data_IF_992681414811
#
_entry.id   IF_992681414811
#
_cell.length_a   1.000
_cell.length_b   1.000
_cell.length_c   1.000
_cell.angle_alpha   90.00
_cell.angle_beta   90.00
_cell.angle_gamma   90.00
#
_symmetry.space_group_name_H-M   'P 1'
#
loop_
_entity.id
_entity.type
_entity.pdbx_description
1 polymer ?
#
# COMPACT_ATOMS: atom_id res chain seq x y z
N UNK A 1 10.29 -4.68 15.36
CA UNK A 1 9.32 -5.86 15.35
C UNK A 1 8.06 -5.64 16.53
N UNK A 2 9.29 -5.08 17.78
CA UNK A 2 7.86 -5.70 19.54
C UNK A 2 7.15 -4.62 19.44
N UNK A 3 7.07 -3.39 18.61
CA UNK A 3 5.82 -2.31 18.47
C UNK A 3 5.22 -2.22 17.02
N UNK A 4 5.06 -3.70 16.51
CA UNK A 4 4.45 -3.40 15.13
C UNK A 4 3.55 -4.58 15.33
N UNK A 5 1.94 -4.51 14.37
CA UNK A 5 1.24 -5.15 14.52
C UNK A 5 1.30 -5.53 12.50
N UNK A 6 0.80 -6.63 12.50
CA UNK A 6 0.96 -6.85 11.02
C UNK A 6 -0.63 -7.00 10.13
N UNK A 7 -0.90 -6.87 9.66
CA UNK A 7 -2.67 -7.21 8.60
C UNK A 7 -2.51 -7.08 7.15
N UNK A 8 -3.84 -7.26 7.14
CA UNK A 8 -4.36 -7.36 5.56
C UNK A 8 -5.83 -7.10 4.91
N UNK A 9 -5.88 -5.98 3.94
CA UNK A 9 -7.25 -5.73 3.83
C UNK A 9 -7.86 -6.86 2.83
N UNK A 10 -8.77 -7.30 3.52
CA UNK A 10 -10.00 -8.36 3.14
C UNK A 10 -9.94 -7.81 1.32
N UNK A 11 -10.56 -9.60 0.68
CA UNK A 11 -10.14 -10.98 1.25
C UNK A 11 -9.18 -10.77 0.22
N UNK A 12 -8.80 -10.47 -1.25
CA UNK A 12 -7.28 -10.65 -2.07
C UNK A 12 -5.95 -10.71 -1.50
N UNK A 13 -5.65 -9.80 -0.59
CA UNK A 13 -4.26 -9.86 0.06
C UNK A 13 -4.60 -10.79 0.84
N UNK A 14 -5.05 -11.78 1.56
CA UNK A 14 -5.13 -12.84 2.82
C UNK A 14 -3.62 -13.49 2.20
N UNK A 15 -3.36 -14.39 0.90
CA UNK A 15 -2.52 -15.10 0.47
C UNK A 15 -1.19 -14.65 0.51
N UNK A 16 -0.91 -13.62 0.33
CA UNK A 16 0.14 -12.39 0.23
C UNK A 16 0.18 -12.00 1.63
N UNK A 17 -0.70 -12.24 2.06
CA UNK A 17 0.11 -11.65 3.82
C UNK A 17 0.61 -12.91 4.75
N UNK A 18 0.04 -14.21 4.18
CA UNK A 18 0.91 -15.29 5.01
C UNK A 18 1.77 -15.60 4.31
N UNK A 19 2.23 -14.88 3.31
CA UNK A 19 3.57 -14.90 2.55
C UNK A 19 4.95 -14.33 3.34
N UNK A 20 3.71 -13.13 3.66
CA UNK A 20 4.93 -11.49 4.33
C UNK A 20 4.97 -12.33 5.91
N UNK A 21 4.54 -13.02 6.34
CA UNK A 21 4.20 -13.20 7.67
C UNK A 21 5.61 -14.84 7.70
N UNK A 22 5.66 -15.64 6.96
CA UNK A 22 6.30 -16.92 6.81
C UNK A 22 7.67 -16.15 6.67
N UNK A 23 7.75 -14.96 5.62
CA UNK A 23 9.50 -13.99 6.04
C UNK A 23 9.58 -13.67 7.18
N UNK A 24 8.32 -12.61 7.04
CA UNK A 24 9.22 -11.84 8.93
C UNK A 24 9.26 -12.95 9.59
N UNK A 25 8.41 -14.26 10.43
CA UNK A 25 9.25 -15.43 10.86
C UNK A 25 10.64 -15.88 10.92
N UNK A 26 11.11 -15.86 9.23
CA UNK A 26 12.50 -16.47 8.86
C UNK A 26 13.07 -15.46 9.40
N UNK A 27 12.91 -14.48 9.12
CA UNK A 27 13.79 -13.53 9.85
C UNK A 27 14.12 -13.08 11.32
N UNK A 28 12.94 -13.24 11.99
CA UNK A 28 12.89 -13.19 13.30
C UNK A 28 13.83 -14.24 13.92
N UNK A 29 13.49 -15.47 13.29
CA UNK A 29 14.38 -16.39 13.73
C UNK A 29 15.74 -16.60 13.47
N UNK A 30 15.76 -15.94 12.68
CA UNK A 30 17.93 -15.43 12.25
C UNK A 30 18.11 -14.36 13.20
N UNK A 31 17.14 -13.35 13.69
CA UNK A 31 17.84 -12.35 14.66
C UNK A 31 17.99 -13.29 15.82
N UNK A 32 16.91 -14.20 16.61
CA UNK A 32 16.94 -15.31 17.66
C UNK A 32 18.41 -15.74 17.45
N UNK A 33 18.95 -16.33 16.50
CA UNK A 33 19.73 -16.95 16.29
C UNK A 33 20.94 -15.98 16.89
N UNK A 34 21.01 -15.22 16.00
CA UNK A 34 22.20 -14.25 16.19
C UNK A 34 22.51 -13.48 17.35
N UNK A 35 21.14 -13.18 18.28
CA UNK A 35 21.82 -13.11 19.84
C UNK A 35 22.05 -13.75 20.66
N UNK A 36 21.21 -15.18 19.98
CA UNK A 36 22.01 -15.94 21.69
C UNK A 36 23.14 -16.55 21.26
N UNK A 37 23.62 -16.29 19.83
CA UNK A 37 25.11 -16.64 19.75
C UNK A 37 26.01 -15.43 20.15
N UNK A 38 25.53 -14.31 20.72
CA UNK A 38 26.26 -13.16 20.83
C UNK A 38 26.54 -13.33 22.73
N UNK A 39 25.45 -13.89 23.33
CA UNK A 39 25.30 -14.55 24.49
C UNK A 39 26.08 -15.16 25.48
N UNK A 40 27.40 -16.17 24.42
CA UNK A 40 28.84 -16.55 24.80
C UNK A 40 28.05 -18.36 25.39
N UNK A 41 29.25 -18.78 26.30
CA UNK A 41 29.00 -20.39 25.96
C UNK A 41 27.88 -20.31 27.47
N UNK A 42 27.74 -19.55 28.25
CA UNK A 42 26.29 -19.58 29.60
C UNK A 42 25.49 -18.62 29.48
N UNK A 43 25.11 -18.38 28.34
CA UNK A 43 23.86 -17.87 28.58
C UNK A 43 22.65 -17.54 29.76
N UNK A 44 22.20 -16.65 30.10
CA UNK A 44 21.20 -16.92 31.52
C UNK A 44 20.01 -17.18 30.60
N UNK A 45 19.17 -18.11 31.42
CA UNK A 45 18.07 -18.83 31.25
C UNK A 45 16.97 -17.54 30.93
N UNK A 46 16.74 -16.59 31.82
CA UNK A 46 15.87 -15.36 31.21
C UNK A 46 16.52 -14.63 30.05
N UNK A 47 17.37 -14.52 30.06
CA UNK A 47 17.58 -13.92 28.47
C UNK A 47 17.29 -14.60 27.55
N UNK A 48 17.53 -15.89 27.33
CA UNK A 48 16.91 -17.39 26.09
C UNK A 48 15.50 -17.21 26.50
N UNK A 49 15.08 -17.36 27.19
CA UNK A 49 13.32 -17.00 27.09
C UNK A 49 12.69 -15.57 26.59
N UNK A 50 13.05 -14.57 27.26
CA UNK A 50 13.08 -13.34 26.19
C UNK A 50 13.47 -13.14 25.35
N UNK A 51 14.41 -13.84 24.46
CA UNK A 51 15.13 -13.87 22.82
C UNK A 51 14.07 -15.14 22.76
N UNK A 52 13.95 -16.28 22.54
CA UNK A 52 12.89 -17.12 22.39
C UNK A 52 11.46 -16.94 22.19
N UNK A 53 10.66 -16.25 23.17
CA UNK A 53 9.35 -15.75 23.23
C UNK A 53 8.89 -14.46 22.47
N UNK A 54 9.50 -14.09 22.06
CA UNK A 54 9.30 -13.20 20.68
C UNK A 54 8.76 -13.39 19.41
N UNK A 55 7.78 -12.87 19.35
CA UNK A 55 6.85 -13.42 17.85
C UNK A 55 6.32 -12.10 16.77
N UNK A 56 6.01 -12.40 15.79
CA UNK A 56 5.33 -11.55 14.77
C UNK A 56 4.20 -11.48 14.99
N UNK A 57 3.42 -10.27 15.75
CA UNK A 57 2.17 -9.89 15.89
C UNK A 57 1.53 -9.70 14.53
N UNK A 58 0.31 -10.92 14.47
CA UNK A 58 -0.38 -10.07 13.38
C UNK A 58 -1.80 -10.53 13.97
N UNK A 59 -2.69 -9.35 13.70
CA UNK A 59 -3.85 -9.67 13.62
C UNK A 59 -4.76 -9.24 12.59
N UNK A 60 -5.86 -9.68 12.61
CA UNK A 60 -7.35 -9.50 11.58
C UNK A 60 -7.67 -8.10 12.07
N UNK A 61 -7.19 -6.90 11.70
CA UNK A 61 -7.80 -5.86 12.08
C UNK A 61 -8.63 -5.08 11.66
N UNK A 62 -8.68 -5.15 9.92
CA UNK A 62 -10.55 -5.38 9.28
C UNK A 62 -10.80 -5.94 8.58
N UNK A 63 -12.20 -6.30 8.69
CA UNK A 63 -13.25 -6.95 8.37
C UNK A 63 -14.64 -6.43 7.17
N UNK A 64 -14.10 -7.50 6.63
CA UNK A 64 -15.43 -6.88 5.47
C UNK A 64 -16.76 -7.50 4.99
N UNK A 65 -17.35 -7.38 5.27
CA UNK A 65 -18.45 -7.57 4.66
C UNK A 65 -18.57 -8.29 3.17
N UNK A 66 -19.24 -9.66 3.68
CA UNK A 66 -18.55 -10.81 2.28
C UNK A 66 -19.63 -10.54 1.18
N UNK A 67 -21.17 -9.96 1.80
CA UNK A 67 -22.20 -9.20 0.73
C UNK A 67 -22.17 -8.38 -0.07
N UNK A 68 -21.28 -7.43 0.56
CA UNK A 68 -21.02 -6.13 -0.52
C UNK A 68 -19.54 -6.05 -1.04
N UNK A 69 -20.20 -5.97 -2.49
CA UNK A 69 -18.96 -5.48 -3.22
C UNK A 69 -18.84 -4.56 -3.76
N UNK A 70 -17.65 -3.44 -3.16
CA UNK A 70 -17.54 -2.04 -3.64
C UNK A 70 -17.35 -1.80 -4.89
N UNK A 71 -16.42 -2.60 -5.50
CA UNK A 71 -16.07 -2.23 -7.31
C UNK A 71 -17.60 -2.32 -8.13
N UNK A 72 -18.38 -2.89 -7.75
CA UNK A 72 -19.52 -3.25 -8.47
C UNK A 72 -20.79 -1.76 -8.45
N UNK A 73 -20.71 -1.06 -7.55
CA UNK A 73 -21.58 -0.10 -7.40
C UNK A 73 -21.17 1.10 -8.31
N UNK A 74 -22.30 1.83 -9.22
CA UNK A 74 -21.96 3.15 -10.01
C UNK A 74 -22.49 4.14 -8.85
N UNK A 75 -21.61 5.40 -9.12
CA UNK A 75 -22.03 6.83 -8.92
C UNK A 75 -21.65 6.73 -7.57
N UNK A 76 -22.77 7.80 -6.73
CA UNK A 76 -22.49 8.39 -5.69
C UNK A 76 -22.81 7.69 -4.23
N UNK A 77 -23.11 6.13 -4.65
CA UNK A 77 -23.94 5.54 -3.92
C UNK A 77 -22.83 3.92 -3.83
N UNK A 78 -21.34 4.72 -4.34
CA UNK A 78 -19.82 4.07 -3.71
C UNK A 78 -18.88 4.78 -2.56
N UNK A 79 -19.74 5.81 -2.52
CA UNK A 79 -18.90 6.13 -1.47
C UNK A 79 -19.63 5.99 0.14
N UNK A 80 -20.55 6.21 0.35
CA UNK A 80 -21.37 5.64 1.40
C UNK A 80 -21.22 4.06 1.63
N UNK A 81 -21.33 3.34 0.63
CA UNK A 81 -20.70 1.74 0.78
C UNK A 81 -19.36 1.49 1.38
N UNK A 82 -18.91 2.43 0.86
CA UNK A 82 -17.40 1.77 1.30
C UNK A 82 -17.04 2.11 2.71
N UNK A 83 -17.74 3.47 2.89
CA UNK A 83 -17.71 3.78 4.89
C UNK A 83 -18.59 2.82 5.33
N UNK A 84 -19.32 1.47 5.04
CA UNK A 84 -20.03 0.78 5.89
C UNK A 84 -19.62 -0.99 5.08
N UNK A 85 -18.84 -0.87 4.52
CA UNK A 85 -18.13 -2.07 4.47
C UNK A 85 -17.09 -2.76 5.22
N UNK A 86 -16.24 -1.80 5.79
CA UNK A 86 -15.52 -2.56 6.50
C UNK A 86 -15.68 -2.31 8.14
N UNK A 87 -15.47 -3.20 8.90
CA UNK A 87 -15.34 -3.27 10.46
C UNK A 87 -14.33 -3.57 10.86
N UNK A 88 -13.78 -2.77 12.39
CA UNK A 88 -12.70 -2.95 12.78
C UNK A 88 -12.40 -3.86 14.05
N UNK A 89 -11.28 -4.74 14.13
CA UNK A 89 -11.22 -5.05 15.39
C UNK A 89 -10.39 -4.32 16.89
N UNK A 90 -11.27 -3.83 17.50
CA UNK A 90 -10.53 -3.10 18.58
C UNK A 90 -9.84 -3.78 19.36
N UNK A 91 -8.71 -3.26 20.39
CA UNK A 91 -8.04 -3.88 21.03
C UNK A 91 -6.90 -4.78 20.51
N UNK A 92 -6.40 -4.63 18.98
CA UNK A 92 -5.69 -5.28 18.32
C UNK A 92 -4.19 -4.83 18.41
N UNK A 93 -4.45 -3.17 18.42
CA UNK A 93 -3.75 -2.25 18.96
C UNK A 93 -3.27 -1.42 20.21
N UNK A 94 -2.12 -1.56 20.25
CA UNK A 94 -1.90 -0.34 21.54
C UNK A 94 -1.86 1.46 21.06
N UNK A 95 -2.76 1.77 21.15
CA UNK A 95 -2.87 3.31 20.44
C UNK A 95 -1.83 4.50 21.03
N UNK A 96 -1.19 4.69 20.27
CA UNK A 96 0.09 6.00 20.16
C UNK A 96 1.56 4.96 20.37
N UNK A 97 1.49 3.64 20.12
CA UNK A 97 2.65 3.19 20.69
C UNK A 97 2.84 2.02 19.26
N UNK A 98 2.03 1.27 19.18
CA UNK A 98 2.33 0.47 18.24
C UNK A 98 2.13 1.06 16.86
N UNK A 99 2.89 0.45 16.00
CA UNK A 99 2.88 0.86 13.87
C UNK A 99 1.83 -0.42 13.69
N UNK A 100 1.21 -0.08 13.04
CA UNK A 100 0.33 -0.88 11.63
C UNK A 100 0.86 -1.02 10.41
N UNK A 101 1.39 -2.26 9.96
CA UNK A 101 1.32 -2.50 8.52
C UNK A 101 0.59 -3.19 7.85
N UNK A 102 -0.29 -2.92 7.26
CA UNK A 102 -1.33 -3.51 6.33
C UNK A 102 -0.82 -3.45 5.04
N UNK A 103 -1.38 -5.22 4.63
CA UNK A 103 -0.94 -5.39 2.92
C UNK A 103 -2.38 -5.65 2.45
N UNK A 104 -2.27 -5.08 0.71
CA UNK A 104 -3.18 -4.86 -0.06
C UNK A 104 -2.64 -5.38 -0.77
N UNK A 105 -3.79 -5.91 -2.25
CA UNK A 105 -3.53 -6.54 -3.90
C UNK A 105 -2.78 -5.70 -4.52
N UNK A 106 -3.65 -4.76 -4.67
CA UNK A 106 -3.01 -3.73 -5.46
C UNK A 106 -3.31 -2.43 -5.33
N UNK A 107 -2.21 -1.18 -5.59
CA UNK A 107 -2.94 0.47 -5.63
C UNK A 107 -3.37 0.62 -6.54
N UNK A 108 -4.45 0.97 -7.24
CA UNK A 108 -5.32 1.15 -8.77
C UNK A 108 -5.20 2.73 -8.48
N UNK A 109 -6.43 3.10 -7.92
CA UNK A 109 -7.03 3.99 -8.24
C UNK A 109 -6.67 4.70 -6.39
N UNK A 110 -6.80 4.08 -5.46
CA UNK A 110 -6.47 4.14 -4.00
C UNK A 110 -7.94 4.81 -3.24
N UNK A 111 -9.15 4.83 -4.40
CA UNK A 111 -10.06 5.28 -3.74
C UNK A 111 -10.87 4.51 -2.38
N UNK A 112 -10.61 3.13 -2.31
CA UNK A 112 -11.09 2.89 -1.17
C UNK A 112 -10.13 3.50 0.09
N UNK A 113 -9.38 3.10 -0.07
CA UNK A 113 -7.79 3.54 0.95
C UNK A 113 -7.90 5.14 1.71
N UNK A 114 -8.21 5.80 0.28
CA UNK A 114 -8.70 7.57 0.68
C UNK A 114 -10.27 7.21 1.38
N UNK A 115 -10.63 6.58 1.06
CA UNK A 115 -12.28 7.15 1.97
C UNK A 115 -13.16 6.65 2.69
N UNK A 116 -12.06 5.15 2.82
CA UNK A 116 -12.58 4.67 3.73
C UNK A 116 -11.17 3.71 4.72
N UNK A 117 -10.43 3.05 4.17
CA UNK A 117 -9.22 2.10 4.72
C UNK A 117 -8.72 2.94 6.16
N UNK A 118 -8.01 3.99 5.03
CA UNK A 118 -6.99 4.92 6.24
C UNK A 118 -7.47 5.68 7.50
N UNK A 119 -8.75 6.08 7.02
CA UNK A 119 -9.64 6.80 8.13
C UNK A 119 -10.16 5.89 9.03
N UNK A 120 -10.72 5.09 8.88
CA UNK A 120 -10.82 3.38 9.45
C UNK A 120 -10.00 3.28 10.62
N UNK A 121 -8.91 3.16 9.95
CA UNK A 121 -7.53 2.28 10.81
C UNK A 121 -7.08 3.26 11.86
N UNK A 122 -6.93 4.72 11.66
CA UNK A 122 -7.00 5.78 12.46
C UNK A 122 -7.35 5.89 13.16
N UNK A 123 -8.56 5.28 13.35
CA UNK A 123 -9.48 5.28 14.82
C UNK A 123 -9.01 4.52 15.57
N UNK A 124 -8.06 3.36 15.14
CA UNK A 124 -7.56 2.67 16.44
C UNK A 124 -6.47 3.07 17.07
N UNK A 125 -5.73 4.19 16.69
CA UNK A 125 -4.57 4.91 17.41
C UNK A 125 -3.53 4.39 16.54
N UNK A 126 -3.02 4.08 16.00
CA UNK A 126 -1.60 3.67 15.77
C UNK A 126 -0.99 5.03 15.88
N UNK A 127 0.32 4.42 15.93
CA UNK A 127 1.52 5.75 15.95
C UNK A 127 2.06 5.86 14.34
N UNK A 128 1.75 4.67 13.55
CA UNK A 128 1.82 4.96 11.88
C UNK A 128 1.27 4.11 11.74
N UNK A 129 0.80 4.11 10.45
CA UNK A 129 -0.40 3.29 9.22
C UNK A 129 1.25 2.95 8.27
N UNK A 130 1.62 1.84 7.72
CA UNK A 130 2.46 1.54 6.66
C UNK A 130 1.99 0.58 5.69
N UNK A 131 1.58 1.13 4.31
CA UNK A 131 0.66 0.12 3.51
C UNK A 131 1.60 -0.40 2.57
N UNK A 132 1.30 -1.86 2.42
CA UNK A 132 2.28 -2.35 1.47
C UNK A 132 1.07 -3.08 0.74
N UNK A 133 1.47 -2.94 -1.36
CA UNK A 133 0.80 -3.72 -2.31
C UNK A 133 1.50 -4.69 -2.43
N UNK A 134 1.10 -5.89 -2.50
CA UNK A 134 1.78 -7.09 -3.32
C UNK A 134 1.95 -7.08 -4.67
N UNK A 135 1.40 -6.03 -5.43
CA UNK A 135 1.52 -5.84 -6.54
C UNK A 135 2.75 -4.69 -6.66
N UNK A 136 3.49 -4.39 -8.22
CA UNK A 136 4.18 -3.26 -8.38
C UNK A 136 3.40 -2.12 -8.46
N UNK A 137 3.33 -0.45 -8.70
CA UNK A 137 2.98 0.19 -8.53
C UNK A 137 1.99 0.21 -10.19
N UNK A 138 0.97 0.15 -10.72
CA UNK A 138 -0.23 0.05 -11.64
C UNK A 138 0.41 1.91 -12.09
N UNK A 139 1.20 1.93 -13.26
CA UNK A 139 1.58 2.54 -13.99
C UNK A 139 0.55 2.77 -15.94
N UNK A 140 0.38 1.94 -16.12
CA UNK A 140 0.23 1.53 -17.86
C UNK A 140 -1.70 0.71 -17.87
N UNK A 141 -2.72 1.63 -18.42
CA UNK A 141 -3.83 0.62 -18.65
C UNK A 141 -3.60 -0.58 -18.93
N UNK A 142 -4.30 -1.76 -18.51
CA UNK A 142 -4.09 -2.80 -18.89
C UNK A 142 -5.97 -3.34 -19.55
N UNK A 143 -6.41 -3.52 -20.33
CA UNK A 143 -7.91 -3.98 -20.73
C UNK A 143 -8.54 -5.09 -20.72
N UNK A 144 -7.77 -6.05 -20.13
CA UNK A 144 -7.96 -7.42 -19.22
C UNK A 144 -8.22 -6.89 -17.91
N UNK A 145 -7.75 -6.14 -17.26
CA UNK A 145 -8.05 -5.62 -15.88
C UNK A 145 -9.04 -4.70 -15.51
N UNK A 146 -9.98 -5.15 -14.41
CA UNK A 146 -11.29 -4.75 -14.22
C UNK A 146 -10.67 -3.03 -13.97
N UNK A 147 -11.55 -1.90 -13.98
CA UNK A 147 -11.48 -0.67 -13.97
C UNK A 147 -9.79 -0.23 -13.96
N UNK A 148 -9.08 -0.81 -15.36
CA UNK A 148 -7.66 -0.87 -15.34
C UNK A 148 -7.33 0.30 -17.31
N UNK A 149 -8.72 0.46 -17.60
CA UNK A 149 -8.72 1.27 -18.41
C UNK A 149 -8.19 2.43 -18.96
N UNK A 150 -8.31 3.43 -17.72
CA UNK A 150 -8.13 4.44 -17.70
C UNK A 150 -6.92 5.04 -17.50
N UNK A 151 -5.83 5.35 -17.44
CA UNK A 151 -4.47 6.00 -17.31
C UNK A 151 -4.97 7.36 -15.82
N UNK A 152 -5.42 8.19 -16.64
CA UNK A 152 -5.91 9.52 -15.26
C UNK A 152 -6.62 9.08 -14.14
N UNK A 153 -7.20 7.85 -14.46
CA UNK A 153 -7.45 7.25 -12.59
C UNK A 153 -6.71 6.70 -11.47
N UNK A 154 -4.82 6.45 -12.59
CA UNK A 154 -4.29 5.67 -11.45
C UNK A 154 -3.69 6.75 -10.55
N UNK A 155 -3.87 6.05 -9.29
CA UNK A 155 -3.38 6.84 -8.65
C UNK A 155 -1.50 7.14 -8.62
N UNK A 156 -0.60 6.17 -9.05
CA UNK A 156 0.53 6.47 -9.32
C UNK A 156 0.93 7.59 -10.63
N UNK A 157 -0.27 7.88 -12.16
CA UNK A 157 0.28 8.46 -12.53
C UNK A 157 -0.25 9.87 -12.19
N UNK A 158 -1.31 9.97 -11.26
CA UNK A 158 -1.57 11.41 -10.65
C UNK A 158 -0.67 11.65 -9.83
N UNK A 159 0.03 10.80 -9.05
CA UNK A 159 1.71 11.11 -8.12
C UNK A 159 2.55 11.66 -9.08
N UNK A 160 2.66 11.08 -10.32
CA UNK A 160 3.86 11.27 -11.44
C UNK A 160 3.22 12.69 -11.60
N UNK A 161 2.21 12.69 -12.30
CA UNK A 161 1.82 14.36 -12.61
C UNK A 161 2.00 16.02 -11.99
N UNK A 162 1.48 15.22 -10.24
CA UNK A 162 1.59 16.28 -9.19
C UNK A 162 3.34 16.63 -8.86
N UNK A 163 4.23 15.47 -9.13
CA UNK A 163 5.57 15.28 -8.77
C UNK A 163 6.12 16.26 -10.22
N UNK A 164 5.52 16.50 -11.29
CA UNK A 164 6.34 17.10 -12.45
C UNK A 164 5.92 18.42 -12.63
N UNK A 165 4.59 18.77 -11.98
CA UNK A 165 4.10 20.25 -12.05
C UNK A 165 4.88 20.74 -10.10
N UNK A 166 5.41 20.13 -9.67
CA UNK A 166 5.73 20.22 -8.26
C UNK A 166 7.54 20.98 -8.28
N UNK A 167 8.69 20.27 -9.43
CA UNK A 167 9.54 20.42 -10.16
C UNK A 167 9.44 21.02 -11.24
N UNK A 168 8.17 22.12 -11.53
CA UNK A 168 8.11 23.13 -12.66
C UNK A 168 8.40 22.31 -14.41
N UNK A 169 8.17 20.50 -14.09
CA UNK A 169 8.74 19.81 -15.56
C UNK A 169 7.13 20.18 -16.37
N UNK A 170 6.52 20.75 -16.72
CA UNK A 170 5.24 20.85 -17.03
C UNK A 170 5.29 20.36 -19.00
N UNK A 171 6.62 20.95 -18.95
CA UNK A 171 6.68 20.52 -20.30
C UNK A 171 7.02 19.08 -20.78
N UNK A 172 7.38 18.18 -20.54
CA UNK A 172 7.58 16.59 -20.05
C UNK A 172 5.75 16.11 -20.76
N UNK A 173 4.48 16.90 -19.49
CA UNK A 173 3.62 16.09 -20.18
C UNK A 173 2.92 16.41 -21.13
N UNK A 174 3.87 17.61 -22.00
CA UNK A 174 2.53 18.63 -23.59
C UNK A 174 3.47 17.64 -24.25
N UNK A 175 4.76 17.12 -23.84
CA UNK A 175 5.76 16.64 -25.31
C UNK A 175 5.22 15.01 -24.96
N UNK A 176 4.81 14.36 -24.04
CA UNK A 176 4.31 13.10 -24.05
C UNK A 176 3.12 12.66 -24.73
N UNK A 177 2.30 14.00 -24.37
CA UNK A 177 0.84 14.12 -25.17
C UNK A 177 1.05 14.37 -26.34
N UNK A 178 2.00 15.05 -26.98
CA UNK A 178 2.20 15.59 -28.31
C UNK A 178 2.43 14.26 -29.42
N UNK A 179 3.81 13.89 -28.98
CA UNK A 179 4.34 12.39 -29.22
C UNK A 179 3.42 11.06 -29.62
N UNK A 180 2.38 11.32 -28.42
CA UNK A 180 2.11 10.08 -28.17
C UNK A 180 0.63 10.48 -29.59
N UNK A 181 0.40 11.26 -29.51
CA UNK A 181 -0.71 12.25 -30.70
C UNK A 181 -0.75 11.82 -31.84
N UNK A 182 1.12 12.03 -32.52
CA UNK A 182 1.30 11.75 -33.44
C UNK A 182 1.60 10.57 -34.15
N UNK A 183 1.68 9.51 -33.37
CA UNK A 183 1.54 7.98 -33.45
C UNK A 183 -0.10 7.60 -33.56
N UNK A 184 -0.94 8.20 -33.41
CA UNK A 184 -2.12 7.91 -34.03
C UNK A 184 -1.95 7.47 -35.49
N UNK A 185 -2.70 6.17 -35.87
CA UNK A 185 -2.60 5.67 -37.02
C UNK A 185 -1.17 5.00 -37.90
N UNK A 186 -0.53 4.99 -36.90
CA UNK A 186 1.14 4.44 -37.03
C UNK A 186 0.71 2.72 -36.87
N UNK A 187 1.34 1.90 -37.69
CA UNK A 187 1.40 0.05 -37.07
C UNK A 187 2.12 -0.01 -35.87
N UNK A 188 1.03 -0.85 -35.30
CA UNK A 188 1.61 -0.83 -33.95
C UNK A 188 3.30 -1.04 -33.39
N UNK A 189 3.95 -1.23 -34.49
CA UNK A 189 5.29 -2.41 -34.51
C UNK A 189 6.06 -1.08 -34.47
N UNK A 190 5.09 -0.11 -34.72
CA UNK A 190 6.50 1.47 -34.74
C UNK A 190 5.94 2.70 -33.75
N UNK A 191 4.55 1.90 -32.82
CA UNK A 191 4.25 2.98 -32.18
C UNK A 191 5.36 2.54 -30.32
N UNK A 192 6.16 3.77 -30.28
CA UNK A 192 6.50 3.71 -28.75
C UNK A 192 5.60 4.35 -27.61
N UNK A 193 5.99 3.71 -26.45
CA UNK A 193 4.98 4.14 -24.95
C UNK A 193 6.09 5.57 -24.46
N UNK A 194 5.29 6.80 -25.15
CA UNK A 194 6.02 8.26 -24.45
C UNK A 194 5.46 8.48 -23.06
N UNK A 195 4.51 7.66 -22.82
CA UNK A 195 4.02 7.66 -21.42
C UNK A 195 5.02 7.31 -20.32
N UNK A 196 5.91 6.76 -20.92
CA UNK A 196 7.62 6.50 -19.77
C UNK A 196 8.23 7.97 -19.30
N UNK A 197 8.21 8.48 -20.57
CA UNK A 197 8.88 10.17 -20.24
C UNK A 197 8.41 10.54 -18.69
N UNK A 198 6.87 10.26 -18.39
CA UNK A 198 6.22 10.79 -17.33
C UNK A 198 6.66 10.55 -16.10
N UNK A 199 7.21 9.12 -16.46
CA UNK A 199 7.60 8.49 -14.89
C UNK A 199 8.73 8.62 -14.82
N UNK A 200 10.13 8.54 -15.86
CA UNK A 200 11.32 8.94 -15.79
C UNK A 200 12.72 9.62 -14.86
N UNK A 201 11.64 11.03 -14.67
CA UNK A 201 12.08 11.87 -13.87
C UNK A 201 12.13 11.55 -12.35
N UNK A 202 11.59 10.32 -11.79
CA UNK A 202 11.42 9.61 -10.46
C UNK A 202 11.77 8.46 -10.47
N UNK A 203 12.10 8.50 -9.07
CA UNK A 203 12.07 6.54 -8.64
C UNK A 203 11.00 6.49 -7.94
N UNK A 204 11.16 4.92 -7.55
CA UNK A 204 9.54 4.25 -7.35
C UNK A 204 9.34 5.08 -5.99
N UNK A 205 10.04 5.21 -4.87
CA UNK A 205 10.26 5.85 -3.73
C UNK A 205 9.33 6.83 -4.01
N UNK A 206 10.08 8.03 -4.68
CA UNK A 206 9.28 9.53 -4.78
C UNK A 206 8.08 9.17 -5.11
N UNK A 207 7.38 8.41 -6.27
CA UNK A 207 6.18 8.28 -6.47
C UNK A 207 5.17 7.98 -5.47
N UNK A 208 6.31 6.37 -4.77
CA UNK A 208 5.20 6.31 -3.42
C UNK A 208 4.57 7.43 -2.44
N UNK A 209 5.81 7.95 -2.14
CA UNK A 209 5.80 8.98 -1.37
C UNK A 209 4.51 9.89 -1.70
N UNK A 210 4.83 10.49 -2.89
CA UNK A 210 3.70 11.11 -3.73
C UNK A 210 2.26 10.80 -3.55
N UNK A 211 2.01 9.33 -3.70
CA UNK A 211 0.75 8.58 -3.75
C UNK A 211 0.20 8.24 -2.35
N UNK A 212 1.34 8.67 -1.32
CA UNK A 212 0.57 8.89 -0.01
C UNK A 212 -0.09 10.02 0.49
N UNK A 213 1.06 10.86 -0.06
CA UNK A 213 -0.02 12.49 0.24
C UNK A 213 -1.04 12.71 -0.56
N UNK A 214 -1.25 11.97 -1.42
CA UNK A 214 -2.69 12.31 -2.50
C UNK A 214 -3.87 11.50 -1.77
N UNK A 215 -3.42 9.83 -0.84
CA UNK A 215 -4.51 9.12 -0.31
C UNK A 215 -4.76 9.59 0.81
N UNK A 216 -3.69 10.16 1.58
CA UNK A 216 -4.21 10.32 3.50
C UNK A 216 -4.75 11.63 3.67
N UNK A 217 -6.19 11.43 4.00
CA UNK A 217 -7.41 11.79 4.19
C UNK A 217 -6.69 13.10 5.38
N UNK A 218 -7.60 13.95 5.05
CA UNK A 218 -7.12 15.39 5.65
C UNK A 218 -7.90 15.09 7.23
N UNK A 219 -6.91 15.14 8.47
CA UNK A 219 -7.31 15.13 9.89
C UNK A 219 -6.79 13.54 9.87
N UNK A 220 -6.17 12.90 9.34
CA UNK A 220 -5.48 11.94 9.78
C UNK A 220 -4.55 11.91 10.70
N UNK A 221 -4.38 10.94 12.22
CA UNK A 221 -3.39 11.37 13.00
C UNK A 221 -2.38 10.67 13.13
N UNK A 222 -2.27 9.57 12.62
CA UNK A 222 -1.39 8.61 12.18
C UNK A 222 -0.84 9.18 11.39
N UNK A 223 0.60 8.73 11.28
CA UNK A 223 1.87 8.96 10.51
C UNK A 223 1.77 7.90 9.15
N UNK A 224 1.15 8.19 8.06
CA UNK A 224 0.91 7.49 6.77
C UNK A 224 1.94 7.19 5.77
#
# INVERSE_FOLDING_TARGET
LDHTVFSFIPNTAEVAFYGMLQGLDNYLNEEKVRQIASLGHHPDHDELEVILSRRIRSEKVAIKDIKLRTFIAEGNSRNDLAAHVYDITYGSLRSGIDNLVIIDDSIVRGTTLKQSIIGILDRLGPKKIVIVSSSPQVRYPDYYGIDMAKMSEFIAFKAAIELLKDRDMKDVIASAYRKSKDQVGLPKEQMVNYVKDIYAPFTDEEISEKMVELLTPKGTKAKV
#
